data_IF_111961744927
#
_entry.id   IF_111961744927
#
_cell.length_a   1.000
_cell.length_b   1.000
_cell.length_c   1.000
_cell.angle_alpha   90.00
_cell.angle_beta   90.00
_cell.angle_gamma   90.00
#
_symmetry.space_group_name_H-M   'P 1'
#
loop_
_entity.id
_entity.type
_entity.pdbx_description
1 polymer ?
#
# COMPACT_ATOMS: atom_id res chain seq x y z
N UNK A 1 -27.10 -45.77 -25.89
CA UNK A 1 -26.85 -45.84 -24.75
C UNK A 1 -25.44 -45.28 -25.57
N UNK A 2 -25.22 -43.75 -25.17
CA UNK A 2 -23.56 -43.17 -25.98
C UNK A 2 -23.08 -42.70 -24.65
N UNK A 3 -22.39 -43.97 -23.92
CA UNK A 3 -21.40 -43.30 -22.69
C UNK A 3 -20.37 -42.87 -23.83
N UNK A 4 -20.35 -41.69 -23.75
CA UNK A 4 -19.05 -41.16 -23.71
C UNK A 4 -18.61 -39.85 -22.97
N UNK A 5 -17.04 -40.22 -22.34
CA UNK A 5 -16.01 -39.37 -21.80
C UNK A 5 -16.20 -38.30 -20.54
N UNK A 6 -16.48 -39.19 -19.71
CA UNK A 6 -16.24 -37.92 -18.32
C UNK A 6 -15.26 -38.68 -17.24
N UNK A 7 -14.25 -39.74 -17.80
CA UNK A 7 -13.42 -40.31 -17.35
C UNK A 7 -11.95 -39.84 -17.65
N UNK A 8 -11.88 -38.58 -17.61
CA UNK A 8 -9.95 -37.77 -17.76
C UNK A 8 -9.94 -36.78 -16.81
N UNK A 9 -11.00 -36.12 -16.58
CA UNK A 9 -10.81 -34.61 -16.07
C UNK A 9 -10.40 -34.73 -14.24
N UNK A 10 -10.82 -35.78 -13.77
CA UNK A 10 -10.42 -36.40 -12.17
C UNK A 10 -8.95 -36.17 -11.93
N UNK A 11 -8.52 -36.90 -13.11
CA UNK A 11 -6.79 -37.05 -12.98
C UNK A 11 -6.02 -36.00 -12.64
N UNK A 12 -5.99 -35.13 -13.56
CA UNK A 12 -5.93 -33.94 -13.74
C UNK A 12 -5.76 -32.95 -12.80
N UNK A 13 -6.90 -32.68 -12.25
CA UNK A 13 -7.48 -32.18 -11.06
C UNK A 13 -6.76 -32.44 -9.74
N UNK A 14 -6.48 -34.12 -9.30
CA UNK A 14 -5.96 -34.65 -8.16
C UNK A 14 -4.06 -34.17 -8.57
N UNK A 15 -3.50 -33.45 -9.98
CA UNK A 15 -2.34 -33.40 -9.95
C UNK A 15 -2.38 -31.70 -9.04
N UNK A 16 -3.29 -31.22 -8.85
CA UNK A 16 -3.55 -29.71 -8.65
C UNK A 16 -3.13 -29.43 -7.27
N UNK A 17 -3.00 -30.82 -5.95
CA UNK A 17 -2.61 -30.74 -5.12
C UNK A 17 -1.27 -30.73 -4.99
N UNK A 18 -0.31 -30.84 -5.77
CA UNK A 18 1.19 -30.75 -5.82
C UNK A 18 1.48 -29.38 -6.60
N UNK A 19 0.41 -28.47 -6.98
CA UNK A 19 1.03 -26.93 -7.33
C UNK A 19 1.02 -26.33 -5.79
N UNK A 20 2.70 -26.02 -6.08
CA UNK A 20 3.07 -25.18 -5.04
C UNK A 20 3.45 -23.61 -5.39
N UNK A 21 5.08 -23.27 -5.87
CA UNK A 21 5.19 -22.34 -6.33
C UNK A 21 4.83 -22.14 -7.65
N UNK A 22 4.35 -21.40 -8.11
CA UNK A 22 3.54 -21.10 -9.43
C UNK A 22 4.20 -19.90 -10.00
N UNK A 23 5.33 -19.29 -9.59
CA UNK A 23 6.28 -18.19 -9.92
C UNK A 23 6.94 -18.06 -11.74
N UNK A 24 7.08 -19.25 -11.58
CA UNK A 24 7.56 -19.38 -12.49
C UNK A 24 6.66 -20.18 -14.05
N UNK A 25 5.36 -20.24 -14.01
CA UNK A 25 4.29 -20.80 -15.51
C UNK A 25 3.91 -19.29 -15.66
N UNK A 26 3.33 -19.36 -17.02
CA UNK A 26 3.00 -18.22 -17.76
C UNK A 26 1.71 -18.12 -17.21
N UNK A 27 1.21 -16.89 -17.41
CA UNK A 27 -0.13 -16.25 -17.28
C UNK A 27 -1.33 -17.11 -17.76
N UNK A 28 -0.91 -17.02 -19.12
CA UNK A 28 -2.06 -18.41 -20.06
C UNK A 28 -2.18 -19.67 -19.85
N UNK A 29 -1.38 -19.99 -18.83
CA UNK A 29 -1.32 -20.91 -18.48
C UNK A 29 -2.31 -21.26 -17.04
N UNK A 30 -1.69 -20.05 -16.07
CA UNK A 30 -2.43 -20.26 -15.10
C UNK A 30 -4.41 -20.04 -15.02
N UNK A 31 -4.25 -18.87 -16.08
CA UNK A 31 -5.66 -18.85 -16.23
C UNK A 31 -6.27 -20.02 -17.19
N UNK A 32 -6.24 -21.22 -17.25
CA UNK A 32 -6.94 -22.35 -17.82
C UNK A 32 -6.55 -23.07 -16.60
N UNK A 33 -5.50 -23.49 -15.48
CA UNK A 33 -5.81 -24.40 -14.79
C UNK A 33 -6.18 -23.87 -13.29
N UNK A 34 -6.06 -22.37 -12.88
CA UNK A 34 -6.09 -22.00 -11.91
C UNK A 34 -8.06 -21.82 -11.91
N UNK A 35 -8.72 -21.82 -12.61
CA UNK A 35 -10.30 -21.76 -12.38
C UNK A 35 -10.99 -23.46 -11.62
N UNK A 36 -10.16 -24.57 -12.50
CA UNK A 36 -10.33 -26.28 -11.72
C UNK A 36 -9.63 -26.08 -10.28
N UNK A 37 -8.76 -25.09 -9.15
CA UNK A 37 -8.31 -25.41 -7.90
C UNK A 37 -9.48 -25.21 -7.46
N UNK A 38 -9.43 -25.83 -6.14
CA UNK A 38 -10.36 -25.39 -5.04
C UNK A 38 -9.59 -23.54 -4.05
N UNK A 39 -10.94 -23.88 -2.90
CA UNK A 39 -10.12 -22.82 -2.20
C UNK A 39 -8.95 -22.96 -1.52
N UNK A 40 -9.02 -23.52 -0.44
CA UNK A 40 -7.75 -23.99 -0.11
C UNK A 40 -6.39 -24.31 -0.90
N UNK A 41 -6.70 -24.84 -2.55
CA UNK A 41 -5.56 -24.73 -2.90
C UNK A 41 -4.62 -23.37 -3.89
N UNK A 42 -5.87 -22.40 -3.95
CA UNK A 42 -5.66 -21.26 -4.39
C UNK A 42 -4.97 -20.75 -3.41
N UNK A 43 -5.35 -20.66 -2.36
CA UNK A 43 -4.72 -19.88 -0.78
C UNK A 43 -3.12 -20.58 -0.89
N UNK A 44 -3.13 -21.95 -1.11
CA UNK A 44 -2.01 -22.58 -1.01
C UNK A 44 -0.87 -21.86 -2.07
N UNK A 45 -1.46 -21.34 -3.13
CA UNK A 45 -0.50 -21.24 -4.30
C UNK A 45 -0.64 -19.98 -4.05
N UNK A 46 -1.38 -18.81 -3.21
CA UNK A 46 -1.13 -17.83 -3.23
C UNK A 46 0.09 -17.48 -2.04
N UNK A 47 0.16 -18.33 -1.00
CA UNK A 47 1.07 -18.40 0.29
C UNK A 47 2.07 -18.24 -0.24
N UNK A 48 2.66 -19.55 -1.05
CA UNK A 48 3.45 -20.34 -1.49
C UNK A 48 4.08 -19.24 -3.04
N UNK A 49 3.56 -18.72 -3.57
CA UNK A 49 4.47 -18.17 -4.65
C UNK A 49 4.70 -16.91 -4.12
N UNK A 50 6.38 -16.40 -4.24
CA UNK A 50 6.73 -15.22 -3.64
C UNK A 50 7.33 -14.36 -5.13
N UNK A 51 6.96 -13.26 -4.99
CA UNK A 51 7.29 -12.21 -6.44
C UNK A 51 6.63 -12.22 -7.56
N UNK A 52 5.74 -12.53 -8.17
CA UNK A 52 4.45 -12.64 -9.19
C UNK A 52 3.33 -11.88 -8.63
N UNK A 53 2.71 -10.77 -9.10
CA UNK A 53 1.52 -11.03 -9.30
C UNK A 53 0.20 -11.70 -10.00
N UNK A 54 -0.27 -12.14 -9.33
CA UNK A 54 -1.46 -13.26 -9.69
C UNK A 54 -2.65 -12.51 -10.01
N UNK A 55 -3.07 -11.05 -8.99
CA UNK A 55 -3.90 -10.58 -8.78
C UNK A 55 -4.85 -10.71 -9.89
N UNK A 56 -4.24 -10.46 -11.44
CA UNK A 56 -5.25 -9.92 -12.39
C UNK A 56 -6.39 -11.71 -12.65
N UNK A 57 -5.93 -12.97 -12.46
CA UNK A 57 -6.23 -14.10 -12.07
C UNK A 57 -7.02 -14.44 -11.13
N UNK A 58 -6.27 -14.19 -9.74
CA UNK A 58 -6.77 -14.59 -8.55
C UNK A 58 -8.22 -13.74 -8.35
N UNK A 59 -8.05 -12.63 -8.34
CA UNK A 59 -9.61 -11.75 -7.89
C UNK A 59 -10.40 -11.94 -8.58
N UNK A 60 -10.38 -12.79 -9.47
CA UNK A 60 -11.77 -12.61 -10.31
C UNK A 60 -12.17 -14.28 -9.66
N UNK A 61 -11.05 -15.25 -9.32
CA UNK A 61 -11.22 -16.80 -8.73
C UNK A 61 -12.15 -16.22 -7.38
N UNK A 62 -11.19 -16.13 -6.62
CA UNK A 62 -11.35 -15.41 -5.17
C UNK A 62 -12.85 -14.71 -5.25
N UNK A 63 -13.29 -13.85 -5.71
CA UNK A 63 -14.94 -13.14 -5.54
C UNK A 63 -16.12 -14.66 -6.46
N UNK A 64 -15.64 -15.08 -7.10
CA UNK A 64 -16.18 -16.17 -7.62
C UNK A 64 -16.73 -17.43 -6.48
N UNK A 65 -15.75 -17.93 -5.77
CA UNK A 65 -15.47 -18.74 -4.76
C UNK A 65 -16.33 -17.92 -3.39
N UNK A 66 -15.98 -16.61 -3.19
CA UNK A 66 -16.82 -16.34 -2.18
C UNK A 66 -18.44 -16.20 -2.33
N UNK A 67 -18.54 -15.66 -3.42
CA UNK A 67 -20.31 -15.38 -4.00
C UNK A 67 -20.81 -17.04 -3.82
N UNK A 68 -20.12 -18.12 -4.34
CA UNK A 68 -20.86 -19.24 -4.38
C UNK A 68 -21.16 -19.87 -3.02
N UNK A 69 -20.09 -19.60 -2.04
CA UNK A 69 -19.75 -19.87 -0.61
C UNK A 69 -21.04 -19.21 0.24
N UNK A 70 -20.76 -17.60 0.29
CA UNK A 70 -21.52 -16.95 0.80
C UNK A 70 -22.80 -15.74 0.44
N UNK A 71 -22.24 -15.78 -0.83
CA UNK A 71 -23.94 -15.20 -1.83
C UNK A 71 -22.83 -13.97 -1.99
N UNK A 72 -23.36 -13.04 -2.63
CA UNK A 72 -22.74 -11.70 -3.42
C UNK A 72 -22.99 -10.94 -2.23
N UNK A 73 -23.51 -10.59 -1.31
CA UNK A 73 -24.17 -9.34 -0.74
C UNK A 73 -22.78 -9.51 0.52
N UNK A 74 -22.37 -10.65 0.90
CA UNK A 74 -21.16 -11.20 2.26
C UNK A 74 -19.91 -10.59 1.09
N UNK A 75 -19.86 -11.14 0.20
CA UNK A 75 -18.48 -10.81 -0.70
C UNK A 75 -18.21 -9.18 -1.29
N UNK A 76 -19.76 -8.50 -1.44
CA UNK A 76 -19.03 -7.05 -1.73
C UNK A 76 -19.03 -6.72 -0.25
N UNK A 77 -19.35 -6.70 0.73
CA UNK A 77 -19.15 -5.63 2.20
C UNK A 77 -17.76 -6.44 2.35
N UNK A 78 -17.23 -7.82 2.17
CA UNK A 78 -16.04 -7.61 2.33
C UNK A 78 -14.69 -7.02 1.47
N UNK A 79 -15.34 -7.15 0.18
CA UNK A 79 -14.55 -5.97 -1.05
C UNK A 79 -14.61 -4.71 -0.78
N UNK A 80 -15.48 -4.14 -0.26
CA UNK A 80 -15.39 -2.86 0.02
C UNK A 80 -14.70 -2.48 1.80
N UNK A 81 -14.95 -3.12 2.41
CA UNK A 81 -14.08 -2.90 3.92
C UNK A 81 -12.53 -3.13 3.73
N UNK A 82 -12.31 -3.66 2.73
CA UNK A 82 -10.55 -3.83 2.15
C UNK A 82 -10.27 -2.71 1.81
N UNK A 83 -11.04 -2.61 0.58
CA UNK A 83 -10.98 -1.31 0.13
C UNK A 83 -10.68 0.07 0.98
N UNK A 84 -11.65 0.23 1.69
CA UNK A 84 -11.32 1.54 2.60
C UNK A 84 -10.74 1.22 3.49
N UNK A 85 -9.79 0.19 3.87
CA UNK A 85 -8.75 0.11 5.10
C UNK A 85 -7.74 0.33 4.13
N UNK A 86 -7.29 0.25 3.20
CA UNK A 86 -6.27 0.33 1.83
C UNK A 86 -6.12 1.60 1.61
N UNK A 87 -6.97 2.31 1.33
CA UNK A 87 -7.35 3.78 0.87
C UNK A 87 -7.11 4.12 2.00
N UNK A 88 -7.62 3.95 3.28
CA UNK A 88 -6.88 4.59 4.84
C UNK A 88 -5.35 4.76 4.74
N UNK A 89 -4.82 3.77 4.71
CA UNK A 89 -3.41 3.17 5.11
C UNK A 89 -2.75 4.24 3.88
N UNK A 90 -2.52 4.49 2.85
CA UNK A 90 -2.63 5.40 1.66
C UNK A 90 -2.75 6.58 2.18
N UNK A 91 -4.15 7.19 2.42
CA UNK A 91 -4.21 8.30 2.28
C UNK A 91 -2.85 8.81 4.02
N UNK A 92 -2.83 8.00 5.45
CA UNK A 92 -2.19 8.21 5.65
C UNK A 92 -0.46 8.14 5.54
N UNK A 93 0.06 7.50 4.47
CA UNK A 93 1.36 7.43 3.97
C UNK A 93 1.37 8.93 3.62
N UNK A 94 0.37 9.18 2.25
CA UNK A 94 0.35 10.67 1.35
C UNK A 94 0.55 12.07 2.66
N UNK A 95 -0.52 11.87 3.81
CA UNK A 95 -0.12 12.89 4.32
C UNK A 95 1.41 12.90 5.49
N UNK A 96 1.62 11.95 5.82
CA UNK A 96 2.77 12.00 6.48
C UNK A 96 4.20 12.51 5.43
N UNK A 97 3.62 12.35 4.09
CA UNK A 97 4.97 12.31 2.76
C UNK A 97 4.81 14.15 3.12
N UNK A 98 3.52 14.84 3.06
CA UNK A 98 2.95 16.42 2.66
C UNK A 98 3.56 16.79 3.72
N UNK A 99 3.24 16.02 5.37
CA UNK A 99 3.80 17.20 6.44
C UNK A 99 5.48 16.86 6.30
N UNK A 100 6.73 15.99 5.63
CA UNK A 100 7.93 16.23 5.75
C UNK A 100 8.18 17.24 4.48
N UNK A 101 7.78 17.39 3.68
CA UNK A 101 7.58 18.10 2.71
C UNK A 101 7.77 19.74 2.93
N UNK A 102 6.88 20.03 3.83
CA UNK A 102 5.93 21.30 4.35
C UNK A 102 7.69 21.49 5.70
N UNK A 103 7.43 20.87 6.45
CA UNK A 103 8.88 21.05 7.48
C UNK A 103 9.99 21.20 6.45
N UNK A 104 10.37 20.76 5.81
CA UNK A 104 11.66 20.87 4.56
C UNK A 104 11.79 22.16 4.11
N UNK A 105 10.73 22.54 3.88
CA UNK A 105 10.45 24.13 2.79
C UNK A 105 10.08 24.94 4.27
N UNK A 106 10.08 24.82 5.07
CA UNK A 106 10.39 25.85 6.57
C UNK A 106 11.39 25.89 6.98
N UNK A 107 12.09 24.76 6.98
CA UNK A 107 13.74 25.13 7.04
C UNK A 107 14.36 25.32 6.39
N UNK A 108 14.05 25.61 4.80
CA UNK A 108 15.47 25.75 3.78
C UNK A 108 14.56 27.25 3.97
N UNK A 109 12.96 27.74 4.31
CA UNK A 109 12.75 29.55 4.47
C UNK A 109 13.26 30.12 5.11
N UNK A 110 13.31 29.33 6.56
CA UNK A 110 14.71 29.89 7.61
C UNK A 110 15.19 29.83 7.59
N UNK A 111 16.56 29.41 7.07
CA UNK A 111 17.95 29.32 6.53
C UNK A 111 17.80 30.70 5.65
N UNK A 112 17.10 31.53 5.03
CA UNK A 112 16.91 32.51 3.92
C UNK A 112 17.54 33.62 4.58
N UNK A 113 18.21 34.56 4.06
CA UNK A 113 18.86 35.94 4.62
C UNK A 113 17.78 36.70 4.75
N UNK A 114 17.15 37.11 5.71
CA UNK A 114 16.19 38.13 5.40
C UNK A 114 17.15 39.88 5.52
N UNK A 115 17.21 40.28 3.76
CA UNK A 115 17.29 41.86 3.90
C UNK A 115 17.01 42.88 5.03
N UNK A 116 17.21 42.78 5.52
CA UNK A 116 16.97 43.94 6.70
C UNK A 116 16.62 45.64 6.24
N UNK A 117 15.46 46.25 5.96
CA UNK A 117 15.95 47.96 5.80
C UNK A 117 16.41 48.44 6.87
N UNK A 118 17.67 49.12 6.74
CA UNK A 118 18.11 49.72 7.52
C UNK A 118 17.24 51.12 7.47
N UNK A 119 16.54 51.01 8.65
CA UNK A 119 16.11 52.51 8.03
C UNK A 119 17.62 53.36 9.05
N UNK A 120 17.82 54.75 8.68
CA UNK A 120 18.48 55.29 9.26
C UNK A 120 18.68 55.24 11.27
N UNK A 121 19.72 55.02 11.82
CA UNK A 121 19.64 55.23 13.13
C UNK A 121 19.12 56.69 13.89
N UNK A 122 17.86 57.12 14.14
CA UNK A 122 17.53 57.96 15.11
C UNK A 122 18.57 58.22 16.51
N UNK A 123 19.19 59.21 16.40
CA UNK A 123 20.34 59.98 17.77
C UNK A 123 19.93 58.54 18.56
N UNK A 124 20.74 57.66 18.69
CA UNK A 124 20.95 56.49 19.98
C UNK A 124 21.84 57.27 21.53
N UNK A 125 21.37 57.51 22.46
CA UNK A 125 22.15 57.87 23.75
C UNK A 125 22.96 56.97 24.34
N UNK A 126 24.38 57.14 23.91
CA UNK A 126 25.37 56.25 24.51
C UNK A 126 25.44 56.17 26.04
N UNK A 127 25.27 54.36 26.72
CA UNK A 127 24.92 54.30 27.74
C UNK A 127 26.43 53.78 28.21
N UNK A 128 27.14 54.91 28.90
CA UNK A 128 28.04 54.64 29.54
C UNK A 128 28.39 55.57 30.75
N UNK A 129 28.71 54.48 31.72
CA UNK A 129 28.83 54.36 33.27
C UNK A 129 28.68 55.94 33.91
N UNK A 130 28.41 56.34 34.62
CA UNK A 130 28.08 57.16 35.89
C UNK A 130 27.76 56.48 37.05
N UNK A 131 29.13 56.32 37.51
CA UNK A 131 29.01 56.10 38.44
C UNK A 131 29.74 56.88 39.29
N UNK A 132 29.46 56.87 41.07
CA UNK A 132 29.78 58.23 41.94
C UNK A 132 30.83 58.13 42.63
N UNK A 133 32.05 58.50 42.02
CA UNK A 133 33.43 58.41 42.88
C UNK A 133 33.27 59.30 44.23
N UNK A 134 33.29 58.65 45.52
CA UNK A 134 33.30 59.16 46.70
C UNK A 134 34.98 60.33 46.68
N UNK A 135 35.00 61.47 47.14
CA UNK A 135 36.15 61.70 47.50
C UNK A 135 36.11 62.22 48.82
N UNK A 136 37.25 62.27 49.73
CA UNK A 136 37.92 61.96 51.29
C UNK A 136 37.89 63.61 51.61
#
# INVERSE_FOLDING_TARGET
MIVTSSYNDSKAIDNVKYLGDVSHVDHHMLERILPHCTLEQLMHIEKSTQGMDLSPITDQLWKKFFEKQFGINCTNELYEAKVKKMARAENEAVDRLTQRYKEEDARKQSRQIKTCTKLPPSKRRFCGDDGPGSTS
#
